data_IF_972901082018
#
_entry.id   IF_972901082018
#
_cell.length_a   1.000
_cell.length_b   1.000
_cell.length_c   1.000
_cell.angle_alpha   90.00
_cell.angle_beta   90.00
_cell.angle_gamma   90.00
#
_symmetry.space_group_name_H-M   'P 1'
#
loop_
_entity.id
_entity.type
_entity.pdbx_description
1 polymer ?
#
# COMPACT_ATOMS: atom_id res chain seq x y z
N UNK A 1 6.44 11.07 -27.42
CA UNK A 1 6.47 10.81 -26.42
C UNK A 1 4.82 10.65 -25.86
N UNK A 2 4.57 9.32 -25.49
CA UNK A 2 2.88 9.42 -25.56
C UNK A 2 2.49 9.73 -24.34
N UNK A 3 1.89 10.81 -23.84
CA UNK A 3 1.54 11.72 -22.47
C UNK A 3 0.76 10.61 -22.00
N UNK A 4 1.31 9.90 -20.61
CA UNK A 4 0.77 8.62 -20.04
C UNK A 4 -0.49 9.24 -18.87
N UNK A 5 -1.45 8.98 -19.06
CA UNK A 5 -2.59 9.42 -18.31
C UNK A 5 -2.72 9.11 -16.92
N UNK A 6 -2.26 10.03 -15.81
CA UNK A 6 -2.12 9.76 -14.54
C UNK A 6 -3.74 9.11 -14.18
N UNK A 7 -3.80 8.29 -12.65
CA UNK A 7 -4.55 7.96 -12.19
C UNK A 7 -5.49 8.87 -11.39
N UNK A 8 -5.24 10.20 -11.53
CA UNK A 8 -5.68 11.49 -11.28
C UNK A 8 -7.17 12.05 -12.44
N UNK A 9 -6.23 11.71 -13.62
CA UNK A 9 -7.30 12.29 -14.98
C UNK A 9 -7.74 11.29 -15.65
N UNK A 10 -8.40 9.87 -14.58
CA UNK A 10 -8.94 8.88 -14.88
C UNK A 10 -9.79 8.15 -13.51
N UNK A 11 -11.03 9.09 -13.53
CA UNK A 11 -11.69 9.22 -12.29
C UNK A 11 -12.63 7.95 -12.30
N UNK A 12 -13.06 7.61 -11.48
CA UNK A 12 -13.91 6.40 -11.41
C UNK A 12 -15.18 6.81 -12.03
N UNK A 13 -15.91 5.70 -12.24
CA UNK A 13 -17.65 6.17 -12.84
C UNK A 13 -18.45 6.11 -11.07
N UNK A 14 -19.29 6.31 -11.33
CA UNK A 14 -19.86 5.76 -10.19
C UNK A 14 -20.48 5.05 -9.88
N UNK A 15 -20.69 4.20 -10.85
CA UNK A 15 -20.83 2.51 -11.04
C UNK A 15 -19.62 2.25 -10.13
N UNK A 16 -18.25 2.69 -10.52
CA UNK A 16 -17.36 2.04 -9.67
C UNK A 16 -16.55 2.78 -8.08
N UNK A 17 -17.41 3.79 -8.13
CA UNK A 17 -17.73 4.09 -6.46
C UNK A 17 -18.49 3.52 -6.12
N UNK A 18 -19.43 3.26 -6.24
CA UNK A 18 -20.81 2.49 -5.75
C UNK A 18 -20.19 1.16 -5.28
N UNK A 19 -19.80 0.30 -6.65
CA UNK A 19 -18.94 -0.95 -6.66
C UNK A 19 -18.31 -0.87 -5.09
N UNK A 20 -17.07 -0.25 -4.86
CA UNK A 20 -16.16 0.24 -3.85
C UNK A 20 -16.69 0.52 -2.56
N UNK A 21 -17.92 0.87 -2.27
CA UNK A 21 -18.58 1.27 -1.13
C UNK A 21 -19.36 0.24 -0.51
N UNK A 22 -19.72 -0.56 -1.55
CA UNK A 22 -20.50 -1.74 -1.56
C UNK A 22 -19.96 -3.35 -1.22
N UNK A 23 -18.35 -3.06 -1.19
CA UNK A 23 -17.46 -4.69 -1.40
C UNK A 23 -17.83 -4.75 -0.10
N UNK A 24 -17.86 -6.71 0.00
CA UNK A 24 -17.28 -6.94 1.13
C UNK A 24 -15.98 -7.22 1.35
N UNK A 25 -16.02 -7.42 3.32
CA UNK A 25 -14.71 -7.72 3.98
C UNK A 25 -14.10 -8.98 3.26
N UNK A 26 -12.62 -8.91 3.24
CA UNK A 26 -12.04 -9.83 2.49
C UNK A 26 -11.97 -10.45 0.66
N UNK A 27 -12.72 -9.90 0.16
CA UNK A 27 -12.96 -9.53 -0.99
C UNK A 27 -12.21 -9.05 -1.48
N UNK A 28 -11.19 -9.48 -2.50
CA UNK A 28 -10.08 -8.66 -3.88
C UNK A 28 -10.69 -8.94 -4.66
N UNK A 29 -10.86 -7.02 -5.78
CA UNK A 29 -11.66 -6.85 -6.56
C UNK A 29 -10.12 -5.92 -7.28
N UNK A 30 -10.19 -6.50 -8.82
CA UNK A 30 -10.02 -5.46 -10.41
C UNK A 30 -10.59 -4.55 -10.24
N UNK A 31 -10.10 -3.54 -10.18
CA UNK A 31 -11.09 -2.23 -10.55
C UNK A 31 -10.98 -1.78 -11.74
N UNK A 32 -9.46 -0.99 -12.33
CA UNK A 32 -9.42 -0.57 -13.82
C UNK A 32 -7.93 -1.40 -13.46
N UNK A 33 -7.57 -0.52 -15.26
CA UNK A 33 -6.41 -0.95 -15.81
C UNK A 33 -5.97 0.08 -16.46
N UNK A 34 -4.78 0.65 -16.55
CA UNK A 34 -4.31 1.66 -17.69
C UNK A 34 -2.88 1.35 -18.18
N UNK A 35 -2.34 1.71 -19.53
CA UNK A 35 -0.96 1.65 -19.92
C UNK A 35 -0.44 2.39 -19.38
N UNK A 36 1.08 2.27 -18.79
CA UNK A 36 2.13 3.19 -18.62
C UNK A 36 3.16 3.50 -19.34
N UNK A 37 3.85 4.48 -19.30
CA UNK A 37 5.35 3.80 -20.18
C UNK A 37 6.36 3.63 -19.40
N UNK A 38 7.06 2.97 -20.30
CA UNK A 38 8.50 1.93 -19.55
C UNK A 38 7.97 0.70 -19.48
N UNK A 39 9.08 -0.37 -19.73
CA UNK A 39 9.46 -1.07 -18.79
C UNK A 39 10.84 -0.94 -19.12
N UNK A 40 12.29 -1.65 -18.17
CA UNK A 40 13.03 -2.50 -18.46
C UNK A 40 13.03 -3.26 -19.75
N UNK A 41 13.97 -3.10 -20.65
CA UNK A 41 13.72 -3.75 -22.15
C UNK A 41 13.11 -3.46 -23.13
N UNK A 42 12.51 -1.81 -22.95
CA UNK A 42 11.20 -1.34 -24.18
C UNK A 42 10.01 -1.86 -24.26
N UNK A 43 9.59 -2.93 -23.38
CA UNK A 43 8.31 -3.66 -23.88
C UNK A 43 7.18 -2.77 -23.17
N UNK A 44 5.85 -3.16 -23.91
CA UNK A 44 4.76 -2.35 -22.93
C UNK A 44 4.41 -3.21 -21.48
N UNK A 45 3.73 -1.63 -20.81
CA UNK A 45 3.25 -2.60 -19.50
C UNK A 45 1.99 -2.18 -19.20
N UNK A 46 1.21 -2.67 -18.52
CA UNK A 46 0.12 -1.69 -17.73
C UNK A 46 0.45 -1.77 -15.93
N UNK A 47 -0.90 -1.21 -15.47
CA UNK A 47 -0.75 -1.02 -14.24
C UNK A 47 -1.78 -0.72 -13.61
N UNK A 48 -2.32 -2.09 -13.15
CA UNK A 48 -3.43 -2.10 -12.83
C UNK A 48 -4.00 -1.87 -11.24
N UNK A 49 -4.95 -1.29 -10.80
CA UNK A 49 -5.85 -1.44 -9.51
C UNK A 49 -6.30 -2.27 -9.14
N UNK A 50 -5.78 -2.95 -7.52
CA UNK A 50 -7.01 -3.64 -7.05
C UNK A 50 -7.48 -2.71 -5.84
N UNK A 51 -8.64 -3.50 -5.63
CA UNK A 51 -8.63 -3.20 -4.08
C UNK A 51 -9.76 -3.87 -3.31
N UNK A 52 -9.16 -4.20 -1.77
CA UNK A 52 -9.99 -4.94 -0.83
C UNK A 52 -10.26 -4.28 0.17
N UNK A 53 -11.74 -4.36 0.77
CA UNK A 53 -11.95 -4.06 2.38
C UNK A 53 -11.25 -5.09 3.11
N UNK A 54 -10.10 -4.81 3.35
CA UNK A 54 -9.22 -5.85 4.54
C UNK A 54 -10.26 -5.79 6.13
N UNK A 55 -10.11 -6.60 6.15
CA UNK A 55 -10.82 -7.12 8.04
C UNK A 55 -9.30 -7.34 8.22
N UNK A 56 -9.23 -6.02 9.37
CA UNK A 56 -8.31 -6.37 10.17
C UNK A 56 -8.52 -6.64 12.00
N UNK A 57 -8.17 -7.97 12.02
CA UNK A 57 -8.60 -8.35 13.18
C UNK A 57 -7.81 -7.83 14.83
N UNK A 58 -6.61 -7.35 14.07
CA UNK A 58 -5.69 -6.85 15.16
C UNK A 58 -5.88 -5.25 15.25
N UNK A 59 -6.95 -4.30 14.49
CA UNK A 59 -7.31 -3.16 14.38
C UNK A 59 -8.31 -2.80 16.11
N UNK A 60 -8.10 -2.56 16.70
CA UNK A 60 -8.79 -1.84 17.99
C UNK A 60 -9.90 -1.33 17.50
N UNK A 61 -11.19 -1.59 17.77
CA UNK A 61 -12.21 -0.84 17.18
C UNK A 61 -12.01 0.93 17.69
N UNK A 62 -12.34 1.62 17.21
CA UNK A 62 -12.21 3.05 17.42
C UNK A 62 -13.62 3.19 17.77
N UNK A 63 -13.89 3.74 19.01
CA UNK A 63 -14.91 4.17 19.84
C UNK A 63 -15.47 5.34 19.19
N UNK A 64 -14.17 6.22 18.33
CA UNK A 64 -14.92 7.94 17.71
C UNK A 64 -15.68 7.15 16.21
N UNK A 65 -15.05 5.82 15.24
CA UNK A 65 -15.36 5.69 14.48
C UNK A 65 -16.93 5.05 14.63
N UNK A 66 -17.38 4.17 15.86
CA UNK A 66 -18.23 3.39 16.23
C UNK A 66 -19.64 4.38 16.17
N UNK A 67 -19.48 5.56 17.09
CA UNK A 67 -20.03 6.32 17.29
C UNK A 67 -20.40 7.51 16.31
N UNK A 68 -19.60 7.53 15.21
CA UNK A 68 -19.99 8.52 14.04
C UNK A 68 -20.09 7.34 12.87
N UNK A 69 -20.33 6.07 13.39
CA UNK A 69 -20.54 4.81 11.76
C UNK A 69 -21.68 5.05 10.78
N UNK A 70 -22.18 6.27 11.00
CA UNK A 70 -23.16 7.11 10.04
C UNK A 70 -22.79 7.82 9.17
N UNK A 71 -21.83 8.32 9.65
CA UNK A 71 -20.77 9.34 8.83
C UNK A 71 -20.01 8.43 8.10
N UNK A 72 -19.59 8.82 6.82
CA UNK A 72 -18.94 7.86 5.47
C UNK A 72 -17.49 8.53 6.20
N UNK A 73 -17.00 9.54 6.70
CA UNK A 73 -15.64 10.11 6.72
C UNK A 73 -15.00 9.19 7.83
N UNK A 74 -16.16 8.21 8.31
CA UNK A 74 -15.56 7.73 9.79
C UNK A 74 -15.43 6.20 9.33
N UNK A 75 -16.06 6.06 8.17
CA UNK A 75 -16.13 4.11 7.56
C UNK A 75 -15.01 3.92 7.05
N UNK A 76 -13.92 3.10 7.12
CA UNK A 76 -13.24 2.27 6.36
C UNK A 76 -13.33 1.74 5.16
N UNK A 77 -13.22 2.66 4.53
CA UNK A 77 -13.22 2.12 3.10
C UNK A 77 -11.91 1.07 2.37
N UNK A 78 -12.33 0.82 1.16
CA UNK A 78 -11.50 -0.27 0.06
C UNK A 78 -10.27 0.32 -0.04
N UNK A 79 -9.48 -0.07 0.69
CA UNK A 79 -7.90 -0.32 0.73
C UNK A 79 -7.37 -0.41 -0.65
N UNK A 80 -6.62 0.30 -1.51
CA UNK A 80 -5.96 0.18 -2.80
C UNK A 80 -4.51 -0.04 -2.53
N UNK A 81 -4.40 -0.56 -4.04
CA UNK A 81 -3.23 -0.89 -3.98
C UNK A 81 -2.73 -1.03 -6.25
N UNK A 82 -1.79 -0.65 -6.60
CA UNK A 82 -1.25 -0.28 -7.87
C UNK A 82 0.28 -1.09 -8.40
N UNK A 83 -0.52 -2.27 -9.03
CA UNK A 83 0.53 -3.52 -9.60
C UNK A 83 0.57 -3.11 -11.35
N UNK A 84 2.23 -3.08 -11.13
CA UNK A 84 2.26 -3.15 -12.66
C UNK A 84 2.67 -4.45 -13.34
N UNK A 85 2.38 -4.93 -14.64
CA UNK A 85 2.41 -6.48 -15.02
C UNK A 85 2.83 -5.77 -16.69
N UNK A 86 3.66 -7.08 -17.44
CA UNK A 86 3.16 -7.33 -18.79
C UNK A 86 1.89 -7.44 -18.91
N UNK A 87 1.38 -6.70 -19.99
CA UNK A 87 -0.05 -7.83 -20.82
C UNK A 87 -0.45 -8.66 -20.61
N UNK A 88 0.81 -9.93 -21.13
CA UNK A 88 0.68 -11.46 -21.24
C UNK A 88 0.21 -11.63 -20.01
N UNK A 89 0.85 -11.71 -18.94
CA UNK A 89 0.60 -12.33 -17.44
C UNK A 89 -0.31 -11.50 -17.17
N UNK A 90 -1.13 -10.55 -17.13
CA UNK A 90 -2.32 -9.69 -17.14
C UNK A 90 -3.52 -10.55 -17.61
N UNK A 91 -3.38 -10.67 -19.07
CA UNK A 91 -4.36 -11.75 -19.69
C UNK A 91 -4.41 -13.45 -18.93
N UNK A 92 -3.29 -14.08 -18.70
CA UNK A 92 -3.22 -15.18 -18.74
C UNK A 92 -3.88 -15.47 -17.11
N UNK A 93 -3.38 -14.60 -16.32
CA UNK A 93 -3.51 -14.97 -14.71
C UNK A 93 -4.68 -14.13 -14.11
N UNK A 94 -5.22 -12.94 -15.05
CA UNK A 94 -6.38 -12.06 -14.43
C UNK A 94 -7.18 -11.65 -15.23
N UNK A 95 -7.09 -12.49 -16.50
CA UNK A 95 -8.39 -11.85 -17.96
C UNK A 95 -8.09 -10.53 -18.37
N UNK A 96 -7.18 -9.99 -17.57
CA UNK A 96 -7.10 -8.19 -17.91
C UNK A 96 -6.73 -8.26 -19.49
N UNK A 97 -7.35 -7.32 -20.43
CA UNK A 97 -6.89 -6.95 -21.69
C UNK A 97 -7.05 -5.37 -21.51
N UNK A 98 -6.34 -4.13 -22.30
CA UNK A 98 -6.70 -3.52 -22.51
C UNK A 98 -6.76 -3.10 -24.02
N UNK A 99 -7.97 -2.55 -24.78
CA UNK A 99 -7.57 -2.47 -26.11
C UNK A 99 -6.96 -1.63 -26.46
N UNK A 100 -6.55 -2.24 -28.08
CA UNK A 100 -5.64 -1.41 -28.61
C UNK A 100 -5.61 0.12 -28.77
N UNK A 101 -7.24 0.60 -29.07
CA UNK A 101 -7.55 1.68 -29.05
C UNK A 101 -8.13 2.57 -27.79
N UNK A 102 -7.85 1.96 -26.73
CA UNK A 102 -7.74 2.34 -25.50
C UNK A 102 -6.69 2.53 -24.95
N UNK A 103 -6.21 3.34 -23.76
CA UNK A 103 -5.51 3.80 -23.01
C UNK A 103 -5.89 3.37 -21.31
N UNK A 104 -6.82 3.16 -21.03
CA UNK A 104 -7.65 2.20 -19.40
C UNK A 104 -8.63 1.70 -19.91
N UNK A 105 -9.22 0.98 -18.52
CA UNK A 105 -10.06 0.17 -18.95
C UNK A 105 -11.06 -0.25 -17.28
N UNK A 106 -12.19 0.36 -16.97
CA UNK A 106 -12.85 0.16 -15.86
C UNK A 106 -13.59 -1.61 -16.26
N UNK A 107 -12.93 -2.05 -15.12
CA UNK A 107 -13.16 -3.75 -14.66
C UNK A 107 -14.07 -4.36 -13.79
N UNK A 108 -13.39 -3.25 -12.80
CA UNK A 108 -14.80 -3.91 -11.05
C UNK A 108 -15.39 -5.22 -11.18
N UNK A 109 -14.53 -6.22 -11.44
CA UNK A 109 -14.63 -7.47 -10.84
C UNK A 109 -14.01 -8.32 -9.99
N UNK A 110 -14.41 -9.23 -9.28
CA UNK A 110 -13.20 -10.12 -8.33
C UNK A 110 -12.00 -10.35 -9.01
N UNK A 111 -11.13 -10.70 -8.24
CA UNK A 111 -10.32 -10.93 -8.88
C UNK A 111 -10.10 -12.73 -8.72
N UNK A 112 -9.65 -13.40 -9.98
CA UNK A 112 -10.39 -14.77 -10.00
C UNK A 112 -8.92 -15.54 -9.07
N UNK A 113 -9.48 -16.78 -8.82
CA UNK A 113 -8.77 -17.64 -7.88
C UNK A 113 -7.54 -18.14 -9.09
N UNK A 114 -6.16 -18.22 -8.67
CA UNK A 114 -5.13 -19.34 -9.31
C UNK A 114 -4.59 -20.48 -8.24
N UNK A 115 -5.54 -21.71 -9.20
CA UNK A 115 -6.01 -22.77 -8.29
C UNK A 115 -6.93 -23.00 -6.93
N UNK A 116 -5.72 -23.18 -6.12
CA UNK A 116 -6.82 -23.11 -4.67
C UNK A 116 -6.53 -21.66 -3.71
N UNK A 117 -5.87 -20.58 -4.49
CA UNK A 117 -5.34 -19.49 -3.73
C UNK A 117 -6.47 -18.08 -4.55
N UNK A 118 -6.55 -17.46 -3.45
CA UNK A 118 -7.02 -16.42 -3.65
C UNK A 118 -6.19 -15.00 -3.36
N UNK A 119 -6.32 -13.79 -4.03
CA UNK A 119 -5.69 -12.57 -3.89
C UNK A 119 -5.85 -11.72 -2.46
N UNK A 120 -5.07 -11.30 -2.14
CA UNK A 120 -5.45 -10.27 -1.13
C UNK A 120 -4.37 -8.80 -1.20
N UNK A 121 -4.87 -7.79 -0.61
CA UNK A 121 -4.16 -7.44 -0.19
C UNK A 121 -3.58 -7.41 1.54
N UNK A 122 -2.59 -7.20 1.98
CA UNK A 122 -1.74 -6.91 2.60
C UNK A 122 -1.28 -5.86 2.51
N UNK A 123 -1.21 -5.44 4.26
CA UNK A 123 -0.75 -3.73 4.74
C UNK A 123 0.26 -4.26 5.68
N UNK A 124 1.64 -4.02 5.38
CA UNK A 124 2.69 -3.91 6.26
C UNK A 124 3.42 -2.85 6.66
N UNK A 125 3.73 -2.66 8.06
CA UNK A 125 4.86 -1.77 8.39
C UNK A 125 6.18 -2.26 8.18
N UNK A 126 7.19 -1.55 7.79
CA UNK A 126 8.42 -1.47 7.45
C UNK A 126 8.99 -0.57 7.74
N UNK A 127 10.57 -0.88 7.73
CA UNK A 127 11.87 0.35 7.91
C UNK A 127 11.75 0.67 6.67
N UNK A 128 12.16 1.89 6.79
CA UNK A 128 12.48 2.72 5.69
C UNK A 128 13.80 2.06 4.76
N UNK A 129 14.66 1.44 5.97
CA UNK A 129 15.97 0.93 5.51
C UNK A 129 15.37 -0.75 4.11
N UNK A 130 14.17 -1.01 4.43
CA UNK A 130 13.66 -2.20 4.14
C UNK A 130 12.69 -1.29 2.39
N UNK A 131 12.69 -0.41 2.22
CA UNK A 131 12.43 0.16 0.54
C UNK A 131 13.13 -0.64 -0.39
N UNK A 132 12.49 -1.14 -1.61
CA UNK A 132 13.05 -1.22 -2.50
C UNK A 132 13.92 0.00 -3.43
N UNK A 133 14.38 -0.52 -3.96
CA UNK A 133 14.91 1.23 -5.04
C UNK A 133 14.09 1.83 -5.20
N UNK A 134 13.02 0.99 -6.28
CA UNK A 134 11.74 2.29 -6.66
C UNK A 134 11.09 2.64 -5.94
N UNK A 135 10.89 2.31 -4.68
CA UNK A 135 10.14 2.78 -3.53
C UNK A 135 10.97 3.74 -2.50
N UNK A 136 12.53 3.61 -2.63
CA UNK A 136 12.90 4.85 -2.10
C UNK A 136 13.07 6.12 -2.60
N UNK A 137 13.20 5.68 -3.87
CA UNK A 137 13.04 7.21 -4.73
C UNK A 137 11.65 7.93 -4.67
N UNK A 138 10.74 7.11 -4.39
CA UNK A 138 9.29 7.36 -4.01
C UNK A 138 8.84 7.59 -2.10
N UNK A 139 9.74 7.32 -1.25
CA UNK A 139 10.08 6.85 -0.32
C UNK A 139 9.03 8.02 1.02
N UNK A 140 8.64 9.43 0.67
CA UNK A 140 7.52 9.96 1.23
C UNK A 140 6.42 9.76 0.69
N UNK A 141 5.79 8.68 -0.24
CA UNK A 141 4.86 8.19 -0.42
C UNK A 141 4.48 6.91 0.51
N UNK A 142 4.91 6.42 0.79
CA UNK A 142 4.91 5.33 1.81
C UNK A 142 5.34 5.62 3.43
N UNK A 143 6.19 6.84 3.93
CA UNK A 143 6.36 6.96 4.70
C UNK A 143 5.29 7.19 5.68
N UNK A 144 4.93 6.52 7.16
CA UNK A 144 3.87 7.25 7.38
C UNK A 144 3.94 8.44 8.65
N UNK A 145 2.58 9.14 8.38
CA UNK A 145 2.70 10.19 9.22
C UNK A 145 1.33 10.69 10.08
N UNK A 146 2.06 11.33 11.20
CA UNK A 146 1.10 12.03 12.23
C UNK A 146 -0.19 13.21 11.53
N UNK A 147 -1.14 12.57 10.30
CA UNK A 147 -1.56 13.37 9.46
C UNK A 147 -0.94 13.74 8.18
N UNK A 148 -1.62 14.47 7.61
CA UNK A 148 -0.89 15.22 6.12
C UNK A 148 0.68 16.18 6.67
N UNK A 149 -0.12 16.67 7.27
CA UNK A 149 1.60 17.57 7.73
C UNK A 149 2.19 17.24 8.43
N UNK A 150 2.03 16.15 9.14
CA UNK A 150 2.89 15.90 10.54
C UNK A 150 4.12 15.13 10.72
N UNK A 151 4.40 15.02 11.66
CA UNK A 151 5.86 14.30 12.11
C UNK A 151 5.66 12.64 11.71
N UNK A 152 6.80 12.23 11.50
CA UNK A 152 6.40 10.98 10.81
C UNK A 152 6.55 9.95 12.31
N UNK A 153 6.36 8.70 11.83
CA UNK A 153 6.62 7.63 13.10
C UNK A 153 8.11 7.23 12.94
N UNK A 154 8.93 6.71 14.15
CA UNK A 154 9.94 6.32 14.15
C UNK A 154 9.64 4.63 14.97
N UNK A 155 10.54 3.95 14.73
CA UNK A 155 11.04 2.79 15.64
C UNK A 155 11.46 2.79 16.37
N UNK A 156 11.13 2.16 17.63
CA UNK A 156 12.91 2.07 18.75
C UNK A 156 13.88 1.99 18.23
N UNK A 157 14.61 1.23 16.98
CA UNK A 157 15.54 1.81 17.06
C UNK A 157 15.93 3.11 16.40
N UNK A 158 14.76 4.05 15.96
CA UNK A 158 15.05 5.48 15.46
C UNK A 158 15.23 5.70 14.03
N UNK A 159 14.64 4.50 13.00
CA UNK A 159 14.58 4.45 12.01
C UNK A 159 13.12 5.01 11.80
N UNK A 160 12.75 5.54 10.58
CA UNK A 160 11.45 5.81 10.02
C UNK A 160 10.56 4.64 9.61
N UNK A 161 9.33 4.64 10.04
CA UNK A 161 8.50 3.56 9.71
C UNK A 161 7.75 3.92 8.18
N UNK A 162 7.60 3.30 7.60
CA UNK A 162 6.88 3.35 6.16
C UNK A 162 5.92 2.23 6.20
N UNK A 163 4.75 2.28 5.21
CA UNK A 163 3.73 1.60 5.03
C UNK A 163 3.49 1.09 3.88
N UNK A 164 3.27 -0.30 3.47
CA UNK A 164 3.62 -1.29 2.41
C UNK A 164 2.44 -1.77 2.11
N UNK A 165 1.59 -1.51 0.72
CA UNK A 165 0.56 -2.11 0.35
C UNK A 165 1.13 -2.79 -0.83
N UNK A 166 0.85 -4.96 -0.46
CA UNK A 166 1.33 -5.78 -1.92
C UNK A 166 -0.07 -6.26 -2.23
N UNK A 167 -0.19 -7.18 -3.11
CA UNK A 167 -0.97 -7.99 -3.59
C UNK A 167 0.12 -9.09 -3.54
N UNK A 168 -1.21 -10.23 -2.29
CA UNK A 168 -0.10 -11.51 -2.17
C UNK A 168 -1.51 -12.46 -2.69
N UNK A 169 -0.91 -13.51 -2.44
CA UNK A 169 -1.37 -14.36 -2.85
C UNK A 169 -1.78 -16.07 -1.61
N UNK A 170 -2.73 -16.23 -1.18
CA UNK A 170 -2.85 -16.96 -0.21
C UNK A 170 -3.54 -17.82 -0.28
N UNK A 171 -4.01 -19.27 0.35
CA UNK A 171 -4.85 -20.23 0.56
C UNK A 171 -6.36 -19.66 0.76
N UNK A 172 -7.04 -20.49 0.00
CA UNK A 172 -8.67 -19.89 -0.12
C UNK A 172 -8.88 -19.77 1.45
N UNK A 173 -9.93 -19.08 1.84
CA UNK A 173 -10.03 -18.72 3.36
C UNK A 173 -9.12 -18.31 3.89
N UNK A 174 -7.98 -18.07 3.78
CA UNK A 174 -6.88 -17.25 4.93
C UNK A 174 -6.99 -15.93 4.54
N UNK A 175 -6.89 -14.83 5.36
CA UNK A 175 -6.87 -13.70 6.26
C UNK A 175 -5.17 -13.58 6.19
N UNK A 176 -4.89 -12.84 5.29
CA UNK A 176 -3.63 -12.25 5.38
C UNK A 176 -2.95 -11.33 6.41
N UNK A 177 -2.06 -11.64 7.25
CA UNK A 177 -1.88 -10.97 8.71
C UNK A 177 -0.77 -10.08 7.91
N UNK A 178 -1.50 -8.77 8.66
CA UNK A 178 -0.62 -7.77 8.46
C UNK A 178 0.80 -7.17 9.64
N UNK A 179 1.62 -7.22 8.83
CA UNK A 179 2.85 -6.99 9.89
C UNK A 179 3.08 -5.37 10.58
N UNK A 180 2.87 -5.51 11.89
CA UNK A 180 3.38 -4.40 12.53
C UNK A 180 4.57 -3.64 13.14
N UNK A 181 5.27 -2.60 13.30
CA UNK A 181 6.34 -2.45 13.67
C UNK A 181 6.33 -2.10 15.30
N UNK A 182 6.76 -2.50 16.29
CA UNK A 182 5.73 -2.33 17.84
C UNK A 182 6.58 -1.82 18.38
N UNK A 183 6.50 -0.54 18.94
CA UNK A 183 6.75 0.60 19.85
C UNK A 183 7.32 1.65 18.97
N UNK A 184 6.09 1.82 17.40
CA UNK A 184 6.24 2.90 16.48
C UNK A 184 5.61 4.27 17.40
N UNK A 185 6.18 5.51 17.54
CA UNK A 185 5.53 6.46 17.92
C UNK A 185 6.09 7.73 16.48
N UNK A 186 4.90 8.92 16.54
CA UNK A 186 5.02 10.20 16.46
C UNK A 186 5.71 10.76 16.27
N UNK A 187 7.23 11.09 15.83
CA UNK A 187 7.38 12.19 17.08
C UNK A 187 8.61 13.73 16.72
N UNK A 188 8.51 14.57 17.38
CA UNK A 188 8.59 15.85 16.63
C UNK A 188 9.82 16.21 16.85
N UNK A 189 10.84 17.12 16.08
CA UNK A 189 11.67 17.08 16.23
C UNK A 189 12.79 17.23 17.49
N UNK A 190 12.14 17.51 18.68
CA UNK A 190 12.51 17.15 20.62
C UNK A 190 12.83 15.89 20.90
N UNK A 191 12.21 15.11 20.10
CA UNK A 191 12.38 13.30 20.37
C UNK A 191 13.53 12.53 19.64
N UNK A 192 13.98 13.14 18.58
CA UNK A 192 15.31 12.82 17.65
C UNK A 192 16.57 13.13 18.53
N UNK A 193 16.51 14.10 19.07
CA UNK A 193 17.88 14.31 20.24
C UNK A 193 17.46 13.50 21.07
N UNK A 194 16.69 12.77 22.20
CA UNK A 194 16.31 11.85 22.80
C UNK A 194 17.17 10.24 22.31
N UNK A 195 16.72 10.27 21.03
CA UNK A 195 16.48 8.79 20.49
C UNK A 195 18.25 8.55 20.20
N UNK A 196 18.90 9.95 19.81
CA UNK A 196 20.54 10.26 19.14
C UNK A 196 21.20 9.67 20.50
N UNK A 197 20.37 10.68 21.68
CA UNK A 197 21.28 10.16 22.70
C UNK A 197 20.85 8.91 23.50
N UNK A 198 20.06 8.04 23.27
CA UNK A 198 20.00 6.56 23.44
C UNK A 198 20.37 5.51 22.44
N UNK A 199 20.78 6.08 21.43
CA UNK A 199 21.92 5.45 20.07
C UNK A 199 23.29 5.61 21.02
N UNK A 200 23.53 6.58 21.16
CA UNK A 200 24.87 6.74 22.00
C UNK A 200 25.29 5.88 23.02
N UNK A 201 24.27 5.55 23.67
CA UNK A 201 24.30 4.88 25.28
C UNK A 201 24.41 3.88 25.00
N UNK A 202 23.65 2.90 23.93
CA UNK A 202 23.72 1.64 23.29
C UNK A 202 24.89 1.17 22.57
N UNK A 203 25.73 2.02 22.00
CA UNK A 203 26.98 1.77 21.63
C UNK A 203 28.34 2.52 21.99
N UNK A 204 28.59 2.31 23.13
CA UNK A 204 29.82 3.17 23.83
C UNK A 204 31.46 3.52 23.36
N UNK A 205 31.64 2.49 22.25
CA UNK A 205 32.87 1.92 21.83
C UNK A 205 32.81 2.78 20.34
N UNK A 206 33.00 3.81 20.03
CA UNK A 206 34.86 4.49 19.41
C UNK A 206 35.41 5.67 19.69
N UNK A 207 35.45 5.98 21.24
CA UNK A 207 36.45 7.44 21.01
C UNK A 207 37.16 6.18 22.75
N UNK A 208 38.20 6.66 22.47
CA UNK A 208 39.52 6.39 23.03
C UNK A 208 39.86 4.73 23.26
N UNK A 209 40.91 4.26 23.16
CA UNK A 209 42.63 4.39 23.35
C UNK A 209 43.43 3.91 22.72
N UNK A 210 44.28 4.13 22.11
CA UNK A 210 45.90 3.30 22.11
C UNK A 210 46.64 4.25 21.57
N UNK A 211 47.82 4.90 22.64
CA UNK A 211 48.78 5.18 23.09
C UNK A 211 49.84 6.14 21.89
#
# INVERSE_FOLDING_TARGET
MENVIGWAEIPLSDKGKQYLTSLKEGVCVIVRAKRVNSSVDGMPKIQIEFAEKINNPNRGKSGLAMLNSDDSRFSTGAQRAWITASPAKAKELLGIEIPNDESFTEILQPCPTVGDEEFHLQYDEILESELTENEAAYAENYLKRAGAEGNYFYAGNGQRVASRKTLVVTPKGTVPSPKYIEGSFASAGSVESTLQANRAALNPEVSGTGN
#
